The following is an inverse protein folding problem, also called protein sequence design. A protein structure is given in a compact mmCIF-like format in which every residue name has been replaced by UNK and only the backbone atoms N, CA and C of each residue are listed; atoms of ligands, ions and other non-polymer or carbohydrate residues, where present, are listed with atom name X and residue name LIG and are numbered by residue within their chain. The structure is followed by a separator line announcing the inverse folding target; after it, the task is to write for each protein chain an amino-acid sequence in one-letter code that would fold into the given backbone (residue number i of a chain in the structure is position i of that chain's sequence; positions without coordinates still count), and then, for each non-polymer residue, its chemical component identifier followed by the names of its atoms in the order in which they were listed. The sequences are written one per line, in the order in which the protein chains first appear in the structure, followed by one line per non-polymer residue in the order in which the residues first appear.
data_IF_344688899659
#
_entry.id   IF_344688899659
#
_cell.length_a   1.000
_cell.length_b   1.000
_cell.length_c   1.000
_cell.angle_alpha   90.00
_cell.angle_beta   90.00
_cell.angle_gamma   90.00
#
_symmetry.space_group_name_H-M   'P 1'
#
loop_
_entity.id
_entity.type
_entity.pdbx_description
1 polymer ?
#
# COMPACT_ATOMS: atom_id res chain seq x y z
N UNK A 1 -4.22 -16.41 -9.87
CA UNK A 1 -4.48 -15.70 -8.26
C UNK A 1 -2.71 -15.23 -8.43
N UNK A 2 -2.65 -13.89 -7.55
CA UNK A 2 -1.44 -13.11 -7.69
C UNK A 2 -0.02 -14.17 -6.89
N UNK A 3 -0.67 -14.79 -6.24
CA UNK A 3 0.32 -15.95 -5.31
C UNK A 3 0.83 -17.21 -6.60
N UNK A 4 -0.04 -17.72 -7.41
CA UNK A 4 0.56 -18.52 -8.94
C UNK A 4 1.53 -17.69 -9.09
N UNK A 5 1.23 -16.51 -10.07
CA UNK A 5 2.20 -15.74 -10.54
C UNK A 5 3.96 -15.90 -10.05
N UNK A 6 4.05 -15.16 -8.58
CA UNK A 6 4.91 -15.45 -7.39
C UNK A 6 5.44 -16.85 -7.66
N UNK A 7 4.53 -18.08 -7.77
CA UNK A 7 5.14 -19.11 -7.60
C UNK A 7 6.13 -19.79 -9.28
N UNK A 8 5.59 -19.37 -9.88
CA UNK A 8 5.93 -19.53 -11.39
C UNK A 8 7.14 -19.07 -12.14
N UNK A 9 7.31 -17.56 -11.05
CA UNK A 9 8.36 -17.02 -11.55
C UNK A 9 10.09 -17.37 -10.65
N UNK A 10 9.49 -18.26 -9.76
CA UNK A 10 10.81 -19.09 -8.80
C UNK A 10 11.54 -17.35 -8.25
N UNK A 11 10.57 -16.49 -7.66
CA UNK A 11 11.10 -15.32 -7.25
C UNK A 11 10.81 -15.36 -5.51
N UNK A 12 12.07 -15.10 -4.90
CA UNK A 12 12.10 -14.79 -3.40
C UNK A 12 11.44 -13.82 -2.66
N UNK A 13 10.73 -14.22 -1.69
CA UNK A 13 9.91 -13.01 -1.30
C UNK A 13 10.05 -13.21 0.40
N UNK A 14 10.32 -12.03 0.90
CA UNK A 14 10.93 -12.25 2.31
C UNK A 14 9.61 -12.47 2.90
N UNK A 15 9.96 -13.26 4.00
CA UNK A 15 8.90 -13.54 5.04
C UNK A 15 7.50 -13.50 4.33
N UNK A 16 7.71 -14.69 2.85
CA UNK A 16 6.53 -15.12 2.30
C UNK A 16 4.98 -15.48 2.98
N UNK A 17 5.57 -16.68 3.85
CA UNK A 17 4.90 -17.14 4.72
C UNK A 17 3.94 -16.43 5.49
N UNK A 18 4.33 -15.68 5.82
CA UNK A 18 4.14 -14.56 7.11
C UNK A 18 2.89 -13.42 6.13
N UNK A 19 3.38 -13.15 5.25
CA UNK A 19 2.61 -12.20 4.01
C UNK A 19 1.39 -13.06 3.45
N UNK A 20 1.49 -14.24 3.03
CA UNK A 20 0.37 -15.27 1.97
C UNK A 20 -0.64 -15.08 3.51
N UNK A 21 0.03 -15.69 4.96
CA UNK A 21 -0.91 -15.91 5.87
C UNK A 21 -1.69 -14.93 6.63
N UNK A 22 -1.09 -13.66 6.40
CA UNK A 22 -1.98 -12.31 6.43
C UNK A 22 -3.02 -12.10 5.61
N UNK A 23 -3.04 -12.29 4.37
CA UNK A 23 -3.69 -11.92 3.10
C UNK A 23 -4.90 -13.08 3.58
N UNK A 24 -4.53 -14.20 3.54
CA UNK A 24 -5.64 -15.59 3.42
C UNK A 24 -6.45 -15.45 4.90
N UNK A 25 -5.76 -14.39 5.82
CA UNK A 25 -6.60 -14.47 7.29
C UNK A 25 -7.25 -13.70 7.35
N UNK A 26 -7.05 -12.23 6.97
CA UNK A 26 -7.84 -11.14 6.52
C UNK A 26 -8.65 -10.64 5.14
N UNK A 27 -8.63 -11.57 4.49
CA UNK A 27 -9.51 -11.09 2.98
C UNK A 27 -10.75 -11.18 3.04
N UNK A 28 -11.59 -11.60 4.32
CA UNK A 28 -12.75 -11.57 4.17
C UNK A 28 -13.04 -9.85 4.68
N UNK A 29 -12.23 -9.01 5.27
CA UNK A 29 -12.05 -7.48 5.60
C UNK A 29 -12.70 -6.77 3.70
N UNK A 30 -12.37 -7.76 2.56
CA UNK A 30 -12.24 -6.70 1.58
C UNK A 30 -13.75 -6.99 1.02
N UNK A 31 -14.91 -8.01 2.05
CA UNK A 31 -15.97 -8.24 1.37
C UNK A 31 -16.77 -7.15 1.53
N UNK A 32 -17.62 -7.15 0.65
CA UNK A 32 -18.88 -5.97 0.48
C UNK A 32 -18.66 -4.57 0.81
N UNK A 33 -17.27 -4.36 0.32
CA UNK A 33 -16.57 -3.18 0.30
C UNK A 33 -17.43 -1.77 -0.86
N UNK A 34 -17.23 -1.04 -0.52
CA UNK A 34 -18.08 0.09 -1.74
C UNK A 34 -17.02 0.27 -2.79
N UNK A 35 -17.89 0.52 -4.05
CA UNK A 35 -16.61 0.19 -5.75
C UNK A 35 -16.74 1.74 -5.97
N UNK A 36 -15.67 2.23 -5.72
CA UNK A 36 -15.14 3.90 -6.31
C UNK A 36 -14.35 4.02 -6.95
N UNK A 37 -14.78 5.26 -8.20
CA UNK A 37 -13.72 5.33 -9.21
C UNK A 37 -12.05 6.20 -8.17
N UNK A 38 -11.18 5.74 -8.49
CA UNK A 38 -9.70 5.52 -7.81
C UNK A 38 -8.45 6.11 -8.68
N UNK A 39 -7.50 7.25 -8.47
CA UNK A 39 -6.51 7.26 -9.31
C UNK A 39 -5.56 6.22 -9.11
N UNK A 40 -5.37 5.38 -8.19
CA UNK A 40 -4.97 4.12 -8.57
C UNK A 40 -2.79 4.18 -8.06
N UNK A 41 -2.71 5.40 -7.68
CA UNK A 41 -1.37 5.65 -7.48
C UNK A 41 -1.35 6.87 -6.47
N UNK A 42 -2.17 7.09 -5.82
CA UNK A 42 -2.23 8.38 -5.15
C UNK A 42 -0.71 8.41 -3.60
N UNK A 43 -0.25 9.34 -4.91
CA UNK A 43 1.12 9.38 -3.62
C UNK A 43 1.69 11.06 -3.63
N UNK A 44 2.88 11.06 -2.83
CA UNK A 44 3.48 12.92 -2.91
C UNK A 44 4.34 12.97 -4.51
N UNK A 45 4.59 11.77 -5.37
CA UNK A 45 5.14 12.03 -6.37
C UNK A 45 4.47 12.44 -7.78
N UNK A 46 3.33 12.63 -7.44
CA UNK A 46 1.71 12.22 -8.54
C UNK A 46 1.11 13.82 -8.14
N UNK A 47 1.87 14.78 -7.16
CA UNK A 47 1.43 15.60 -6.52
C UNK A 47 2.20 16.74 -6.69
N UNK A 48 1.27 18.18 -7.64
CA UNK A 48 1.67 19.24 -7.99
C UNK A 48 1.25 20.53 -7.06
N UNK A 49 2.35 21.03 -6.37
CA UNK A 49 1.94 22.74 -5.28
C UNK A 49 1.95 23.52 -6.20
N UNK A 50 1.19 24.59 -6.65
CA UNK A 50 1.30 25.52 -7.30
C UNK A 50 0.54 26.87 -6.78
N UNK A 51 1.15 27.93 -5.37
CA UNK A 51 0.19 28.38 -4.38
C UNK A 51 -0.01 27.42 -3.49
N UNK A 52 -1.18 27.79 -3.16
CA UNK A 52 -2.32 26.94 -2.37
C UNK A 52 -3.27 26.08 -3.11
N UNK A 53 -2.79 26.00 -3.88
CA UNK A 53 -3.69 24.80 -4.88
C UNK A 53 -2.63 23.46 -4.70
N UNK A 54 -3.51 22.16 -5.10
CA UNK A 54 -2.82 20.89 -5.06
C UNK A 54 -3.70 20.01 -6.60
N UNK A 55 -2.80 19.98 -7.53
CA UNK A 55 -2.71 19.48 -9.45
C UNK A 55 -2.04 18.30 -8.71
N UNK A 56 -3.07 16.88 -8.99
CA UNK A 56 -3.11 15.62 -9.25
C UNK A 56 -2.89 15.35 -10.37
N UNK A 57 -1.94 14.15 -10.83
CA UNK A 57 -1.79 14.21 -12.39
C UNK A 57 -1.02 12.66 -12.21
N UNK A 58 -0.53 11.58 -13.34
CA UNK A 58 -0.49 10.43 -13.70
C UNK A 58 -1.94 9.26 -13.49
N UNK A 59 -3.05 9.46 -14.10
CA UNK A 59 -3.80 8.97 -13.83
C UNK A 59 -4.14 7.93 -14.82
N UNK A 60 -3.01 7.18 -15.11
CA UNK A 60 -2.82 5.78 -15.89
C UNK A 60 -3.05 4.59 -15.30
N UNK A 61 -3.31 4.57 -14.37
CA UNK A 61 -3.74 3.56 -13.01
C UNK A 61 -5.25 3.76 -12.62
N UNK A 62 -5.82 4.44 -12.74
CA UNK A 62 -6.98 4.70 -12.94
C UNK A 62 -8.03 3.60 -12.19
N UNK A 63 -9.14 3.09 -11.85
CA UNK A 63 -9.62 1.76 -11.87
C UNK A 63 -10.77 2.09 -10.57
N UNK A 64 -11.60 0.74 -10.69
CA UNK A 64 -12.48 0.90 -9.16
C UNK A 64 -12.41 -0.31 -8.76
N UNK A 65 -12.47 0.33 -7.13
CA UNK A 65 -12.18 -0.46 -6.15
C UNK A 65 -12.81 0.20 -4.62
N UNK A 66 -12.25 -0.28 -3.77
CA UNK A 66 -12.68 0.01 -2.13
C UNK A 66 -11.46 1.66 -1.97
N UNK A 67 -12.50 2.42 -1.82
CA UNK A 67 -11.43 3.59 -1.47
C UNK A 67 -10.55 3.39 -0.42
N UNK A 68 -10.57 2.50 0.42
CA UNK A 68 -9.02 2.13 1.41
C UNK A 68 -7.70 2.15 0.72
N UNK A 69 -8.22 0.85 -0.66
CA UNK A 69 -7.00 0.85 -1.59
C UNK A 69 -6.26 2.00 -2.07
N UNK A 70 -6.86 2.86 -1.71
CA UNK A 70 -6.05 4.27 -2.70
C UNK A 70 -4.91 4.81 -1.49
N UNK A 71 -5.12 4.71 -0.62
CA UNK A 71 -3.97 4.64 0.91
C UNK A 71 -2.63 3.42 0.60
N UNK A 72 -2.84 2.40 -0.10
CA UNK A 72 -2.33 1.41 -0.48
C UNK A 72 -0.32 1.94 -1.00
N UNK A 73 -0.23 2.89 -1.69
CA UNK A 73 1.11 3.44 -1.80
C UNK A 73 1.55 4.43 -0.78
N UNK A 74 1.19 4.28 0.29
CA UNK A 74 1.61 5.02 1.19
C UNK A 74 2.98 4.90 1.92
N UNK A 75 3.54 4.21 1.30
CA UNK A 75 5.02 3.52 1.31
C UNK A 75 6.09 4.91 0.86
N UNK A 76 5.68 5.29 -0.26
CA UNK A 76 6.25 6.61 -1.13
C UNK A 76 5.83 7.27 -0.16
N UNK A 77 5.06 8.27 0.75
CA UNK A 77 4.53 9.20 1.65
C UNK A 77 5.69 9.31 2.89
N UNK A 78 5.39 7.86 3.23
CA UNK A 78 6.05 7.90 4.57
C UNK A 78 7.88 7.54 4.30
N UNK A 79 8.31 6.77 2.89
CA UNK A 79 9.79 7.42 2.94
C UNK A 79 9.88 8.63 3.05
N UNK A 80 9.24 9.58 2.62
CA UNK A 80 9.75 11.07 2.53
C UNK A 80 9.23 11.91 3.32
N UNK A 81 8.20 11.76 4.19
CA UNK A 81 7.82 12.36 5.43
C UNK A 81 6.57 11.34 5.79
N UNK A 82 6.91 10.64 7.08
CA UNK A 82 5.87 9.68 7.68
C UNK A 82 4.74 10.91 8.60
N UNK A 83 4.88 11.95 8.53
CA UNK A 83 4.20 13.09 8.88
C UNK A 83 3.27 13.76 7.91
N UNK A 84 3.25 13.23 6.92
CA UNK A 84 2.40 13.69 5.49
C UNK A 84 1.79 12.46 5.54
N UNK A 85 2.14 11.47 5.53
CA UNK A 85 1.07 10.51 5.26
C UNK A 85 0.18 10.39 6.28
N UNK A 86 0.50 10.49 7.80
CA UNK A 86 -0.65 10.84 9.16
C UNK A 86 -1.24 11.42 8.53
N UNK A 87 -0.55 13.21 7.82
CA UNK A 87 -1.53 14.02 7.81
C UNK A 87 -2.78 13.84 6.88
N UNK A 88 -2.27 13.19 5.42
CA UNK A 88 -3.57 12.68 4.75
C UNK A 88 -4.22 11.68 5.48
N UNK A 89 -4.10 10.99 6.30
CA UNK A 89 -4.97 9.80 6.26
C UNK A 89 -6.15 10.91 7.63
N UNK A 90 -5.64 11.28 8.22
CA UNK A 90 -6.26 12.62 9.48
C UNK A 90 -7.17 13.63 8.62
N UNK A 91 -6.76 13.97 7.79
CA UNK A 91 -7.42 14.73 7.12
C UNK A 91 -8.33 14.74 6.22
N UNK A 92 -8.25 13.21 5.49
CA UNK A 92 -9.14 12.53 4.79
C UNK A 92 -10.42 12.01 5.67
N UNK A 93 -10.40 11.73 6.79
CA UNK A 93 -11.19 11.12 7.47
C UNK A 93 -11.68 12.19 9.01
N UNK A 94 -11.24 13.63 8.55
CA UNK A 94 -11.54 15.15 9.70
C UNK A 94 -11.38 13.75 10.65
N UNK A 95 -9.97 13.57 11.14
CA UNK A 95 -9.83 12.91 12.59
C UNK A 95 -10.57 11.68 12.87
N UNK A 96 -11.55 11.84 12.32
CA UNK A 96 -12.50 10.54 12.64
C UNK A 96 -12.13 9.16 12.10
N UNK A 97 -10.85 8.57 11.98
CA UNK A 97 -10.89 7.81 11.16
C UNK A 97 -11.35 5.74 11.83
N UNK A 98 -11.85 5.35 10.62
CA UNK A 98 -13.11 4.23 11.15
C UNK A 98 -11.85 3.12 11.79
N UNK A 99 -12.32 2.24 12.71
CA UNK A 99 -12.10 1.27 12.91
C UNK A 99 -11.45 0.41 12.34
N UNK A 100 -12.15 0.30 10.88
CA UNK A 100 -11.97 -0.88 9.82
C UNK A 100 -10.62 -0.42 8.99
N UNK A 101 -10.37 0.69 9.00
CA UNK A 101 -9.41 1.81 7.52
C UNK A 101 -7.88 0.79 8.62
N UNK A 102 -6.85 0.96 9.39
CA UNK A 102 -5.95 0.32 9.43
C UNK A 102 -5.98 -1.28 8.72
N UNK A 103 -6.96 -2.09 9.67
CA UNK A 103 -7.17 -3.41 9.30
C UNK A 103 -7.02 -3.90 7.64
N UNK A 104 -7.82 -3.17 7.00
CA UNK A 104 -7.69 -3.20 5.55
C UNK A 104 -6.84 -2.51 4.86
N UNK A 105 -5.92 -1.48 5.45
CA UNK A 105 -4.91 -0.91 5.10
C UNK A 105 -3.75 -2.28 4.73
N UNK A 106 -3.59 -2.67 6.00
CA UNK A 106 -2.56 -3.80 6.35
C UNK A 106 -2.72 -4.98 5.66
N UNK A 107 -4.39 -5.51 5.46
CA UNK A 107 -4.37 -6.61 4.09
C UNK A 107 -3.68 -6.11 2.30
N UNK A 108 -3.98 -4.88 2.66
CA UNK A 108 -3.58 -3.90 1.25
C UNK A 108 -2.01 -3.83 0.90
N UNK A 109 -1.56 -3.69 2.12
CA UNK A 109 -0.10 -3.69 1.75
C UNK A 109 0.32 -4.95 1.85
N UNK A 110 -0.54 -6.02 2.72
CA UNK A 110 0.63 -7.19 2.24
C UNK A 110 0.28 -7.87 0.75
N UNK A 111 -1.03 -7.45 0.23
CA UNK A 111 -1.94 -7.91 -1.35
C UNK A 111 -0.59 -7.05 -2.24
N UNK A 112 -0.22 -5.71 -1.71
CA UNK A 112 0.65 -5.11 -2.63
C UNK A 112 1.62 -5.82 -2.88
N UNK A 113 2.65 -6.00 -1.69
CA UNK A 113 4.03 -7.09 -1.75
C UNK A 113 3.85 -8.61 -2.64
N UNK A 114 2.30 -9.20 -2.72
CA UNK A 114 2.18 -9.92 -3.21
C UNK A 114 2.98 -9.81 -5.09
N UNK A 115 2.27 -8.56 -5.40
CA UNK A 115 1.87 -8.04 -6.66
C UNK A 115 3.39 -7.14 -7.12
N UNK A 116 3.92 -6.42 -6.55
CA UNK A 116 4.90 -5.58 -6.88
C UNK A 116 6.31 -6.22 -7.27
N UNK A 117 6.55 -7.25 -6.97
CA UNK A 117 7.36 -8.06 -7.17
C UNK A 117 7.50 -8.86 -8.68
N UNK A 118 6.53 -9.32 -9.26
CA UNK A 118 6.21 -9.67 -10.84
C UNK A 118 6.03 -8.52 -11.35
N UNK A 119 5.78 -7.38 -10.92
CA UNK A 119 5.51 -6.04 -11.98
C UNK A 119 7.02 -5.80 -11.80
N UNK A 120 7.79 -5.45 -10.78
CA UNK A 120 9.62 -5.04 -10.72
C UNK A 120 10.72 -5.49 -11.94
N UNK A 121 10.09 -7.04 -11.85
CA UNK A 121 10.61 -7.58 -12.60
C UNK A 121 10.87 -7.53 -13.81
N UNK A 122 9.44 -7.07 -14.41
CA UNK A 122 9.17 -6.70 -16.07
C UNK A 122 10.02 -5.31 -16.17
N UNK A 123 10.29 -4.15 -15.26
CA UNK A 123 11.06 -3.08 -15.25
C UNK A 123 12.39 -2.88 -15.24
N UNK A 124 13.55 -4.14 -14.65
CA UNK A 124 14.60 -4.04 -14.05
C UNK A 124 15.12 -4.19 -12.83
N UNK A 125 16.37 -4.66 -12.99
CA UNK A 125 17.27 -4.96 -11.41
C UNK A 125 16.51 -3.45 -10.20
N UNK A 126 16.73 -2.44 -10.88
CA UNK A 126 16.74 -0.70 -10.45
C UNK A 126 15.18 -1.28 -9.38
N UNK A 127 14.62 -1.47 -10.18
CA UNK A 127 12.83 -1.16 -9.62
C UNK A 127 12.86 -2.78 -8.83
N UNK A 128 13.45 -3.76 -9.30
CA UNK A 128 13.65 -4.85 -8.17
C UNK A 128 13.84 -4.81 -6.89
N UNK A 129 15.21 -4.03 -6.96
CA UNK A 129 15.99 -3.64 -5.76
C UNK A 129 14.82 -2.82 -4.85
N UNK A 130 14.45 -1.62 -5.80
CA UNK A 130 13.43 -0.80 -4.76
C UNK A 130 12.27 -1.53 -4.16
N UNK A 131 11.47 -2.10 -5.06
CA UNK A 131 10.68 -3.29 -4.43
C UNK A 131 10.65 -4.36 -3.24
N UNK A 132 12.10 -4.28 -3.18
CA UNK A 132 12.77 -5.48 -1.93
C UNK A 132 12.68 -4.32 -0.69
N UNK A 133 13.07 -2.75 -1.04
CA UNK A 133 13.49 -1.86 -0.14
C UNK A 133 11.89 -2.11 0.44
N UNK A 134 11.02 -1.49 -0.21
CA UNK A 134 9.39 -1.12 0.35
C UNK A 134 9.16 -2.43 1.05
N UNK A 135 9.26 -3.53 0.33
CA UNK A 135 8.69 -5.10 1.02
C UNK A 135 9.52 -4.95 2.43
N UNK A 136 10.78 -4.34 2.87
CA UNK A 136 11.25 -4.61 4.28
C UNK A 136 10.99 -3.79 5.21
N UNK A 137 10.31 -2.58 4.61
CA UNK A 137 9.86 -1.30 5.11
C UNK A 137 8.34 -1.03 5.86
N UNK A 138 7.36 -1.91 4.83
CA UNK A 138 6.32 -2.40 5.45
C UNK A 138 6.25 -3.80 6.33
N UNK A 139 6.81 -4.41 6.02
CA UNK A 139 7.08 -5.92 7.17
C UNK A 139 8.00 -5.38 8.69
N UNK A 140 8.96 -3.81 8.58
CA UNK A 140 9.31 -3.52 9.51
C UNK A 140 7.92 -2.29 10.06
N UNK A 141 7.30 -1.83 9.57
CA UNK A 141 5.76 -0.79 9.99
C UNK A 141 5.57 -1.54 11.01
N UNK A 142 4.93 -2.34 10.18
CA UNK A 142 3.41 -3.45 11.00
C UNK A 142 4.44 -4.92 11.83
N UNK A 143 5.41 -4.60 12.24
CA UNK A 143 6.30 -5.75 13.03
C UNK A 143 5.69 -7.02 12.39
N UNK A 144 6.42 -7.49 11.27
CA UNK A 144 5.68 -8.83 10.72
C UNK A 144 4.52 -8.85 10.76
N UNK A 145 3.65 -8.08 10.80
CA UNK A 145 1.78 -7.82 10.94
C UNK A 145 1.63 -8.28 12.03
N UNK A 146 2.62 -8.50 13.22
CA UNK A 146 1.91 -8.24 14.58
C UNK A 146 1.19 -6.99 14.72
N UNK A 147 1.13 -6.08 13.97
CA UNK A 147 0.83 -4.60 15.05
C UNK A 147 -0.74 -4.38 13.58
N UNK A 148 -1.70 -3.80 13.69
CA UNK A 148 -2.61 -3.28 12.84
C UNK A 148 -2.20 -2.05 12.24
N UNK A 149 -1.91 -1.29 13.74
CA UNK A 149 -1.22 0.24 13.29
C UNK A 149 0.29 0.37 13.04
N UNK A 150 0.52 0.64 11.99
CA UNK A 150 1.91 1.01 11.37
C UNK A 150 2.28 1.80 12.53
N UNK A 151 4.14 1.54 12.49
CA UNK A 151 4.46 2.49 13.62
C UNK A 151 4.86 3.27 13.17
N UNK A 152 4.79 3.89 12.21
CA UNK A 152 4.79 5.45 11.69
C UNK A 152 3.66 6.58 12.34
N UNK A 153 2.20 5.85 12.38
CA UNK A 153 1.25 6.38 12.48
C UNK A 153 1.26 7.39 13.98
N UNK A 154 1.83 6.59 15.17
CA UNK A 154 1.94 6.96 16.80
C UNK A 154 3.13 7.63 17.14
N UNK A 155 3.34 8.78 15.75
CA UNK A 155 4.81 9.23 16.10
C UNK A 155 4.46 10.64 17.15
#
# INVERSE_FOLDING_TARGET
MKINRLNELDIYLPKKKIIINHVLNNIHLAKDRPSKLQHGDFHLGNMIINNDEIFIIDFDKMNIADPIDEFKPFCWNVLRSPSFEVGLINGYFDDNIPSYFFPILSLYAAESMLSSLPWAITFGDKEVKTTYEVINHILYWFDDFKLTVPTWFNL
#
